data_IF_341732639334
#
_entry.id   IF_341732639334
#
_cell.length_a   1.000
_cell.length_b   1.000
_cell.length_c   1.000
_cell.angle_alpha   90.00
_cell.angle_beta   90.00
_cell.angle_gamma   90.00
#
_symmetry.space_group_name_H-M   'P 1'
#
loop_
_entity.id
_entity.type
_entity.pdbx_description
1 polymer ?
#
# COMPACT_ATOMS: atom_id res chain seq x y z
N UNK A 1 -6.47 -18.98 -12.10
CA UNK A 1 -7.50 -19.31 -11.92
C UNK A 1 -7.90 -19.04 -10.02
N UNK A 2 -9.13 -17.91 -10.12
CA UNK A 2 -9.25 -17.73 -8.71
C UNK A 2 -10.34 -18.76 -7.82
N UNK A 3 -10.13 -18.53 -6.81
CA UNK A 3 -10.99 -19.52 -5.79
C UNK A 3 -10.47 -19.41 -4.43
N UNK A 4 -11.48 -20.05 -3.43
CA UNK A 4 -10.98 -19.49 -2.01
C UNK A 4 -10.39 -21.27 -1.39
N UNK A 5 -9.42 -20.90 -0.70
CA UNK A 5 -9.17 -21.76 0.16
C UNK A 5 -9.02 -21.15 1.55
N UNK A 6 -9.60 -21.89 2.66
CA UNK A 6 -9.50 -21.38 4.25
C UNK A 6 -8.60 -22.55 4.92
N UNK A 7 -8.13 -22.04 6.08
CA UNK A 7 -7.28 -22.71 7.06
C UNK A 7 -7.67 -22.16 7.99
N UNK A 8 -8.00 -23.21 8.95
CA UNK A 8 -8.13 -22.60 10.61
C UNK A 8 -7.04 -22.26 10.97
N UNK A 9 -6.33 -21.30 11.73
CA UNK A 9 -5.13 -20.77 13.26
C UNK A 9 -5.60 -20.37 13.74
N UNK A 10 -5.09 -20.56 14.86
CA UNK A 10 -5.17 -19.80 16.18
C UNK A 10 -3.81 -18.21 16.24
N UNK A 11 -4.46 -17.13 16.24
CA UNK A 11 -3.20 -16.49 15.62
C UNK A 11 -4.12 -15.24 16.74
N UNK A 12 -2.73 -14.09 17.30
CA UNK A 12 -2.59 -13.54 18.03
C UNK A 12 -3.64 -12.58 17.46
N UNK A 13 -3.20 -12.30 16.00
CA UNK A 13 -3.09 -10.62 15.32
C UNK A 13 -4.12 -11.57 14.00
N UNK A 14 -4.70 -10.50 13.27
CA UNK A 14 -5.40 -10.44 11.67
C UNK A 14 -4.58 -9.95 11.09
N UNK A 15 -3.93 -10.71 10.00
CA UNK A 15 -3.52 -10.50 9.01
C UNK A 15 -4.17 -10.18 7.51
N UNK A 16 -4.39 -8.55 7.27
CA UNK A 16 -5.40 -8.28 6.01
C UNK A 16 -4.05 -8.14 5.03
N UNK A 17 -4.49 -8.26 3.91
CA UNK A 17 -3.87 -8.11 2.41
C UNK A 17 -4.54 -8.07 2.08
N UNK A 18 -4.72 -6.86 0.81
CA UNK A 18 -5.69 -6.94 0.02
C UNK A 18 -4.65 -6.43 -1.48
N UNK A 19 -4.85 -7.39 -2.67
CA UNK A 19 -3.71 -6.94 -3.69
C UNK A 19 -4.70 -7.07 -4.92
N UNK A 20 -4.53 -6.27 -5.96
CA UNK A 20 -4.85 -5.80 -7.02
C UNK A 20 -4.24 -5.54 -8.26
N UNK A 21 -4.15 -6.32 -9.27
CA UNK A 21 -3.32 -6.02 -10.31
C UNK A 21 -2.66 -4.72 -10.87
N UNK A 22 -1.89 -4.60 -10.97
CA UNK A 22 -0.79 -3.34 -11.37
C UNK A 22 -0.11 -3.71 -12.80
N UNK A 23 0.79 -2.60 -13.21
CA UNK A 23 1.71 -2.44 -14.36
C UNK A 23 2.67 -3.17 -14.05
N UNK A 24 3.28 -4.02 -15.35
CA UNK A 24 4.96 -4.65 -15.02
C UNK A 24 5.65 -3.73 -15.18
N UNK A 25 7.09 -4.40 -15.56
CA UNK A 25 7.92 -3.76 -15.36
C UNK A 25 8.38 -2.83 -16.29
N UNK A 26 7.99 -3.37 -18.09
CA UNK A 26 8.26 -3.05 -19.17
C UNK A 26 7.23 -1.73 -19.36
N UNK A 27 6.08 -1.36 -18.37
CA UNK A 27 5.24 -0.60 -18.64
C UNK A 27 5.32 0.94 -17.95
N UNK A 28 5.43 2.07 -18.67
CA UNK A 28 5.62 3.41 -18.26
C UNK A 28 4.55 3.95 -17.07
N UNK A 29 3.29 3.04 -16.91
CA UNK A 29 2.89 2.80 -15.51
C UNK A 29 2.75 2.84 -14.35
N UNK A 30 4.63 1.74 -14.31
CA UNK A 30 5.08 1.64 -13.21
C UNK A 30 5.02 2.50 -12.24
N UNK A 31 5.94 3.52 -13.15
CA UNK A 31 6.16 4.80 -11.85
C UNK A 31 4.90 5.17 -11.37
N UNK A 32 3.78 5.22 -11.77
CA UNK A 32 2.79 6.15 -11.67
C UNK A 32 2.01 5.35 -10.34
N UNK A 33 1.73 3.80 -10.71
CA UNK A 33 1.87 2.65 -9.89
C UNK A 33 2.29 3.06 -8.19
N UNK A 34 3.58 3.05 -8.07
CA UNK A 34 4.75 3.08 -7.24
C UNK A 34 4.40 4.95 -6.22
N UNK A 35 4.28 5.50 -7.53
CA UNK A 35 3.84 7.26 -6.55
C UNK A 35 2.61 6.99 -5.72
N UNK A 36 1.31 6.18 -6.96
CA UNK A 36 0.29 5.76 -6.03
C UNK A 36 0.49 5.17 -4.75
N UNK A 37 0.54 3.60 -5.03
CA UNK A 37 1.27 3.14 -3.33
C UNK A 37 1.90 3.96 -2.37
N UNK A 38 2.90 4.72 -2.85
CA UNK A 38 3.36 5.44 -1.57
C UNK A 38 2.18 6.87 -1.36
N UNK A 39 1.68 7.27 -1.98
CA UNK A 39 0.71 8.06 -1.66
C UNK A 39 -0.66 7.76 -0.65
N UNK A 40 -1.13 6.21 -0.77
CA UNK A 40 -1.66 5.86 0.41
C UNK A 40 -1.11 4.59 1.30
N UNK A 41 -0.13 4.42 0.93
CA UNK A 41 0.26 3.91 2.27
C UNK A 41 1.74 3.73 2.37
N UNK A 42 2.39 4.78 2.21
CA UNK A 42 4.45 4.81 2.13
C UNK A 42 4.79 5.44 3.03
N UNK A 43 3.74 5.19 4.08
CA UNK A 43 4.33 6.33 5.36
C UNK A 43 2.98 6.69 6.63
N UNK A 44 3.91 7.72 7.38
CA UNK A 44 2.85 7.97 8.23
C UNK A 44 2.16 8.79 7.86
N UNK A 45 2.34 9.82 6.77
CA UNK A 45 1.70 11.36 5.58
C UNK A 45 0.93 10.64 5.02
N UNK A 46 0.98 8.99 4.75
CA UNK A 46 -0.14 8.38 3.92
C UNK A 46 -1.67 8.78 4.05
N UNK A 47 -2.35 8.34 2.72
CA UNK A 47 -3.54 8.44 2.98
C UNK A 47 -4.42 7.68 4.18
N UNK A 48 -4.28 6.21 3.51
CA UNK A 48 -4.60 5.07 4.96
C UNK A 48 -4.22 5.30 5.74
N UNK A 49 -2.62 5.37 5.96
CA UNK A 49 -2.07 5.54 7.95
C UNK A 49 -2.71 6.63 8.57
N UNK A 50 -3.06 8.17 7.91
CA UNK A 50 -3.96 8.44 8.69
C UNK A 50 -5.37 8.18 8.86
N UNK A 51 -6.14 7.89 7.87
CA UNK A 51 -7.49 7.38 8.25
C UNK A 51 -7.74 6.43 8.67
N UNK A 52 -7.32 5.59 8.85
CA UNK A 52 -7.59 3.96 9.35
C UNK A 52 -6.65 3.91 10.70
N UNK A 53 -5.36 4.31 10.63
CA UNK A 53 -4.65 4.27 11.84
C UNK A 53 -4.66 5.46 13.13
N UNK A 54 -4.55 6.48 12.44
CA UNK A 54 -4.32 7.65 13.07
C UNK A 54 -5.41 8.11 13.75
N UNK A 55 -6.86 8.75 12.49
CA UNK A 55 -8.26 8.67 12.84
C UNK A 55 -9.12 7.88 13.81
N UNK A 56 -9.10 6.04 13.10
CA UNK A 56 -9.91 5.62 13.82
C UNK A 56 -9.09 4.20 14.54
N UNK A 57 -7.96 4.55 14.38
CA UNK A 57 -7.16 3.40 15.61
C UNK A 57 -7.31 1.43 15.62
N UNK A 58 -7.63 1.51 14.06
CA UNK A 58 -8.26 0.13 13.76
C UNK A 58 -6.85 -0.60 13.37
N UNK A 59 -5.86 -0.30 13.21
CA UNK A 59 -4.55 -1.61 12.63
C UNK A 59 -3.29 -1.06 13.73
N UNK A 60 -2.52 -1.41 14.08
CA UNK A 60 -1.31 -1.69 14.22
C UNK A 60 -0.44 -1.39 13.31
N UNK A 61 -0.71 -1.81 12.57
CA UNK A 61 0.14 -0.99 10.79
C UNK A 61 -0.30 -0.92 9.92
N UNK A 62 0.24 -0.21 8.75
CA UNK A 62 -0.82 -0.05 7.72
C UNK A 62 0.06 0.23 6.71
N UNK A 63 0.37 -0.58 5.54
CA UNK A 63 1.28 0.12 4.23
C UNK A 63 0.43 -0.20 2.82
N UNK A 64 1.08 0.47 1.97
CA UNK A 64 0.79 -0.31 0.50
C UNK A 64 2.18 -0.31 -0.14
N UNK A 65 2.46 -1.27 -0.81
CA UNK A 65 3.14 -1.06 -1.56
C UNK A 65 3.10 -1.16 -3.47
N UNK A 66 3.59 -1.37 -4.17
CA UNK A 66 3.79 -1.59 -5.81
C UNK A 66 5.18 -2.73 -6.04
N UNK A 67 4.14 -3.64 -6.33
CA UNK A 67 5.49 -4.83 -6.94
C UNK A 67 5.69 -4.83 -8.28
N UNK A 68 6.39 -4.66 -9.71
CA UNK A 68 6.22 -5.07 -10.64
C UNK A 68 7.32 -6.30 -10.85
N UNK A 69 6.97 -6.96 -12.16
CA UNK A 69 7.47 -8.49 -12.39
C UNK A 69 7.60 -7.47 -13.98
N UNK A 70 8.25 -9.12 -14.83
CA UNK A 70 8.50 -8.68 -16.27
C UNK A 70 7.27 -8.09 -17.21
N UNK A 71 5.74 -9.25 -16.52
CA UNK A 71 5.04 -8.77 -17.79
C UNK A 71 3.67 -8.92 -16.89
N UNK A 72 4.12 -8.57 -15.35
CA UNK A 72 3.01 -8.44 -14.86
C UNK A 72 3.36 -7.83 -13.46
N UNK A 73 2.66 -6.89 -12.58
CA UNK A 73 3.02 -6.27 -11.49
C UNK A 73 1.52 -6.19 -10.50
N UNK A 74 1.80 -6.03 -9.23
CA UNK A 74 0.25 -5.84 -8.29
C UNK A 74 0.83 -4.71 -7.19
N UNK A 75 -0.83 -4.03 -7.28
CA UNK A 75 -0.40 -3.07 -5.60
C UNK A 75 -0.99 -3.49 -4.65
N UNK A 76 -0.24 -4.27 -3.72
CA UNK A 76 -0.71 -4.68 -2.18
C UNK A 76 -0.66 -3.79 -1.27
N UNK A 77 -1.70 -3.75 -0.20
CA UNK A 77 -2.11 -3.24 0.83
C UNK A 77 -2.27 -4.24 1.93
N UNK A 78 -1.18 -4.11 2.80
CA UNK A 78 -1.80 -4.64 4.12
C UNK A 78 -1.71 -3.75 5.42
N UNK A 79 -2.83 -4.85 6.23
CA UNK A 79 -2.86 -3.67 7.44
C UNK A 79 -2.73 -4.93 8.74
N UNK A 80 -1.98 -5.03 10.10
CA UNK A 80 -2.08 -5.84 11.02
C UNK A 80 -3.65 -5.25 11.72
N UNK A 81 -4.09 -6.10 12.21
CA UNK A 81 -5.47 -5.15 13.21
C UNK A 81 -5.72 -6.61 13.59
N UNK A 82 -7.05 -6.47 14.77
CA UNK A 82 -7.49 -7.49 15.30
C UNK A 82 -9.05 -8.30 14.62
N UNK A 83 -9.37 -9.18 15.15
CA UNK A 83 -10.59 -9.92 14.69
C UNK A 83 -11.99 -8.75 14.80
N UNK A 84 -11.92 -7.97 16.01
CA UNK A 84 -13.00 -7.17 16.31
C UNK A 84 -13.13 -5.99 15.03
N UNK A 85 -11.99 -5.16 14.78
CA UNK A 85 -11.92 -4.16 14.10
C UNK A 85 -11.58 -4.98 11.93
N UNK A 86 -11.12 -5.57 11.93
CA UNK A 86 -11.09 -6.26 10.53
C UNK A 86 -12.10 -5.68 9.43
N UNK A 87 -13.68 -5.93 9.76
CA UNK A 87 -14.75 -5.37 9.38
C UNK A 87 -14.88 -3.99 8.99
N UNK A 88 -14.41 -3.17 9.87
CA UNK A 88 -14.30 -1.33 9.53
C UNK A 88 -13.57 -1.81 8.48
N UNK A 89 -12.04 -1.69 9.20
CA UNK A 89 -10.93 -1.90 8.97
C UNK A 89 -11.16 -1.53 6.92
N UNK A 90 -11.60 -3.03 7.02
CA UNK A 90 -11.77 -3.92 5.07
C UNK A 90 -12.48 -2.70 4.30
N UNK A 91 -13.97 -2.13 5.23
CA UNK A 91 -14.95 -1.52 4.67
C UNK A 91 -14.41 0.39 4.26
N UNK A 92 -13.14 0.47 5.14
CA UNK A 92 -12.57 1.81 5.39
C UNK A 92 -11.52 2.13 4.16
N UNK A 93 -10.61 0.92 4.25
CA UNK A 93 -10.10 0.60 3.40
C UNK A 93 -10.58 0.93 1.76
N UNK A 94 -11.26 0.00 1.11
CA UNK A 94 -12.09 0.25 0.04
C UNK A 94 -12.88 1.43 -0.48
N UNK A 95 -13.19 1.96 0.49
CA UNK A 95 -13.74 3.48 0.80
C UNK A 95 -13.04 4.56 0.23
N UNK A 96 -11.82 4.62 1.16
CA UNK A 96 -10.50 5.14 0.48
C UNK A 96 -9.83 4.90 -0.69
N UNK A 97 -9.52 3.80 -1.15
CA UNK A 97 -9.67 3.42 -2.42
C UNK A 97 -10.13 4.32 -3.92
N UNK A 98 -11.82 3.85 -3.56
CA UNK A 98 -12.66 4.66 -4.30
C UNK A 98 -12.31 6.08 -4.40
N UNK A 99 -12.36 6.79 -3.20
CA UNK A 99 -12.21 8.21 -2.97
C UNK A 99 -10.99 8.77 -3.43
N UNK A 100 -9.64 7.72 -3.36
CA UNK A 100 -8.70 8.28 -4.20
C UNK A 100 -8.88 8.59 -5.95
N UNK A 101 -9.15 7.91 -6.17
CA UNK A 101 -9.49 7.91 -7.82
C UNK A 101 -10.11 9.29 -7.71
N UNK A 102 -11.12 9.93 -6.98
CA UNK A 102 -11.59 11.12 -7.39
C UNK A 102 -11.23 12.45 -6.85
N UNK A 103 -10.49 12.51 -5.95
CA UNK A 103 -10.05 13.10 -4.90
C UNK A 103 -8.49 13.47 -4.93
N UNK A 104 -7.84 12.58 -4.69
CA UNK A 104 -6.11 12.58 -4.80
C UNK A 104 -5.53 13.44 -5.31
N UNK A 105 -4.91 14.60 -3.90
CA UNK A 105 -4.89 16.27 -4.09
C UNK A 105 -3.65 16.11 -5.03
N UNK A 106 -3.02 16.58 -5.52
CA UNK A 106 -1.61 17.22 -6.13
C UNK A 106 -0.35 17.17 -4.94
N UNK A 107 -0.71 17.88 -3.05
CA UNK A 107 0.25 17.98 -2.45
C UNK A 107 0.17 16.20 -2.43
N UNK A 108 -0.27 15.75 -1.90
CA UNK A 108 -0.45 13.87 -1.95
C UNK A 108 0.47 13.45 -2.84
N UNK A 109 0.45 13.50 -4.30
CA UNK A 109 1.16 13.46 -5.11
C UNK A 109 2.31 13.87 -5.10
N UNK A 110 3.13 14.91 -4.89
CA UNK A 110 4.26 15.76 -4.59
C UNK A 110 4.96 14.82 -3.63
N UNK A 111 4.47 15.11 -2.56
CA UNK A 111 5.15 14.04 -1.27
C UNK A 111 5.19 12.59 -1.36
N UNK A 112 4.79 11.81 -1.89
CA UNK A 112 4.55 10.62 -2.27
C UNK A 112 6.03 11.05 -3.26
N UNK A 113 5.97 11.90 -4.19
CA UNK A 113 7.16 11.43 -5.23
C UNK A 113 8.73 12.27 -4.68
N UNK A 114 8.46 13.24 -3.30
CA UNK A 114 9.87 13.46 -2.84
C UNK A 114 9.88 12.38 -2.44
N UNK A 115 9.15 11.92 -1.63
CA UNK A 115 9.76 10.45 -0.49
C UNK A 115 10.37 9.54 -1.76
N UNK A 116 9.74 9.10 -2.88
CA UNK A 116 10.52 8.02 -3.35
C UNK A 116 11.79 8.60 -3.76
N UNK A 117 11.73 9.65 -4.84
CA UNK A 117 13.13 9.82 -4.62
C UNK A 117 14.17 9.88 -4.09
N UNK A 118 13.85 10.31 -2.68
CA UNK A 118 14.76 10.50 -1.11
C UNK A 118 15.09 9.12 -0.99
N UNK A 119 13.74 8.19 -1.39
CA UNK A 119 14.41 6.55 -0.95
C UNK A 119 15.50 5.91 -1.63
N UNK A 120 15.71 6.40 -3.46
CA UNK A 120 15.78 6.24 -4.36
C UNK A 120 17.71 6.76 -4.19
N UNK A 121 17.34 7.51 -3.74
CA UNK A 121 18.96 8.42 -3.24
C UNK A 121 19.71 7.29 -1.82
N UNK A 122 18.76 7.34 -1.41
CA UNK A 122 19.68 6.89 -0.14
C UNK A 122 20.03 5.12 -0.40
N UNK A 123 18.98 4.32 -1.25
CA UNK A 123 19.56 3.21 -1.61
C UNK A 123 20.82 3.08 -2.28
N UNK A 124 20.95 4.24 -3.35
CA UNK A 124 21.97 4.55 -4.07
C UNK A 124 23.76 4.59 -3.00
N UNK A 125 23.25 5.40 -1.96
CA UNK A 125 24.14 5.28 -0.98
C UNK A 125 24.99 4.00 -0.38
N UNK A 126 24.01 2.97 -0.33
CA UNK A 126 24.30 1.64 0.13
C UNK A 126 25.29 1.17 -0.69
N UNK A 127 26.06 -0.14 -0.29
CA UNK A 127 26.90 -1.35 -0.57
C UNK A 127 26.12 -1.62 -1.88
N UNK A 128 25.34 -2.37 -0.94
CA UNK A 128 24.10 -3.34 -1.76
C UNK A 128 23.48 -2.82 -2.88
N UNK A 129 23.03 -1.20 -2.79
CA UNK A 129 22.06 -0.91 -3.38
C UNK A 129 22.86 -0.46 -5.06
N UNK A 130 24.47 -0.17 -5.41
CA UNK A 130 25.00 -0.16 -6.17
C UNK A 130 25.91 -1.79 -7.12
N UNK A 131 25.37 -2.59 -6.41
CA UNK A 131 25.61 -4.06 -6.82
C UNK A 131 24.21 -4.60 -7.60
#
# INVERSE_FOLDING_TARGET
>A
VGGERREVKDLEQVHFALSFEGPGYRDDAVYAAQVYATAMGGGMSSRLFQKIREDRGLCYAIYAQSSAYEDTGHVTIYAGTSQEEIGELTALTLAELKRAADDMTEAEVARARAQLRAGLLMGLESPSGRA
#
